data_IF_122816432499
#
_entry.id   IF_122816432499
#
_cell.length_a   1.000
_cell.length_b   1.000
_cell.length_c   1.000
_cell.angle_alpha   90.00
_cell.angle_beta   90.00
_cell.angle_gamma   90.00
#
_symmetry.space_group_name_H-M   'P 1'
#
loop_
_entity.id
_entity.type
_entity.pdbx_description
1 polymer ?
#
# COMPACT_ATOMS: atom_id res chain seq x y z
N UNK A 1 13.77 16.22 -2.64
CA UNK A 1 14.23 16.08 -1.24
C UNK A 1 13.14 14.94 -0.30
N UNK A 2 14.78 13.93 -0.20
CA UNK A 2 14.16 12.82 0.57
C UNK A 2 13.32 12.90 2.05
N UNK A 3 12.37 12.92 2.64
CA UNK A 3 11.85 12.63 3.60
C UNK A 3 12.41 11.16 4.30
N UNK A 4 13.35 11.62 5.50
CA UNK A 4 13.40 10.10 5.78
C UNK A 4 11.98 9.71 6.74
N UNK A 5 11.35 8.79 6.04
CA UNK A 5 10.56 8.34 6.85
C UNK A 5 10.66 7.43 8.15
N UNK A 6 9.66 7.84 8.75
CA UNK A 6 10.28 7.27 10.27
C UNK A 6 9.25 6.63 11.18
N UNK A 7 9.32 5.45 11.57
CA UNK A 7 8.38 4.75 12.36
C UNK A 7 8.32 5.61 13.60
N UNK A 8 7.19 5.17 14.35
CA UNK A 8 6.74 5.53 15.84
C UNK A 8 8.40 5.53 17.07
N UNK A 9 9.07 4.81 16.85
CA UNK A 9 9.73 4.42 17.82
C UNK A 9 10.95 5.20 17.11
N UNK A 10 11.32 6.13 15.94
CA UNK A 10 12.94 6.48 15.59
C UNK A 10 13.24 5.35 14.55
N UNK A 11 13.07 4.83 13.92
CA UNK A 11 13.57 4.02 12.91
C UNK A 11 13.38 4.08 11.22
N UNK A 12 14.51 4.37 10.90
CA UNK A 12 14.00 4.86 9.32
C UNK A 12 13.41 3.85 8.53
N UNK A 13 12.60 4.23 8.12
CA UNK A 13 11.72 2.92 6.91
C UNK A 13 12.41 3.09 5.28
N UNK A 14 12.03 2.43 4.76
CA UNK A 14 11.81 2.55 3.37
C UNK A 14 10.84 1.90 2.76
N UNK A 15 10.06 2.45 1.74
CA UNK A 15 8.92 1.58 1.09
C UNK A 15 9.65 1.98 -0.41
N UNK A 16 9.07 0.28 -1.27
CA UNK A 16 9.66 -0.04 -2.79
C UNK A 16 8.78 -0.87 -3.20
N UNK A 17 8.66 -0.79 -4.14
CA UNK A 17 7.94 -2.06 -4.97
C UNK A 17 8.58 -3.29 -5.25
N UNK A 18 7.99 -4.37 -4.92
CA UNK A 18 8.68 -5.90 -4.87
C UNK A 18 9.57 -6.34 -5.86
N UNK A 19 10.48 -7.00 -6.07
CA UNK A 19 10.83 -7.18 -7.36
C UNK A 19 10.21 -8.10 -8.08
N UNK A 20 9.08 -9.08 -7.19
CA UNK A 20 8.23 -10.12 -7.76
C UNK A 20 6.86 -8.63 -8.81
N UNK A 21 7.00 -7.39 -8.50
CA UNK A 21 5.86 -6.93 -8.88
C UNK A 21 4.21 -7.25 -7.86
N UNK A 22 3.53 -6.40 -7.80
CA UNK A 22 2.34 -6.72 -7.29
C UNK A 22 2.12 -6.60 -5.84
N UNK A 23 3.14 -5.98 -5.32
CA UNK A 23 2.80 -5.33 -3.68
C UNK A 23 4.21 -4.34 -3.30
N UNK A 24 4.38 -3.42 -2.87
CA UNK A 24 4.88 -2.65 -1.72
C UNK A 24 4.97 -3.41 -0.72
N UNK A 25 6.44 -3.44 -0.42
CA UNK A 25 7.14 -4.03 0.74
C UNK A 25 7.66 -2.14 1.32
N UNK A 26 7.49 -2.51 2.73
CA UNK A 26 7.82 -1.70 3.80
C UNK A 26 9.23 -2.66 4.39
N UNK A 27 10.42 -2.06 4.44
CA UNK A 27 11.74 -2.15 4.84
C UNK A 27 12.10 -1.21 6.16
N UNK A 28 12.53 -1.72 7.31
CA UNK A 28 13.42 -1.24 8.55
C UNK A 28 15.06 -1.27 7.98
N UNK A 29 15.44 0.13 8.48
CA UNK A 29 17.10 0.63 8.74
C UNK A 29 17.76 -0.79 9.77
N UNK A 30 18.99 -1.59 9.10
CA UNK A 30 19.45 -2.68 9.46
C UNK A 30 18.33 -3.68 9.63
N UNK A 31 17.29 -3.93 8.80
CA UNK A 31 16.58 -5.72 8.55
C UNK A 31 16.39 -5.90 6.81
N UNK A 32 17.01 -7.32 6.69
CA UNK A 32 16.92 -7.76 5.78
C UNK A 32 15.38 -8.08 5.04
N UNK A 33 14.40 -8.28 5.99
CA UNK A 33 13.20 -8.40 5.48
C UNK A 33 12.04 -7.03 5.49
N UNK A 34 11.28 -7.69 4.68
CA UNK A 34 9.86 -6.67 4.80
C UNK A 34 9.16 -6.39 6.10
N UNK A 35 8.66 -5.64 6.56
CA UNK A 35 7.86 -5.52 7.56
C UNK A 35 6.42 -5.23 7.34
N UNK A 36 6.35 -5.25 6.50
CA UNK A 36 4.76 -5.06 5.52
C UNK A 36 4.96 -5.27 4.67
N UNK A 37 3.64 -5.88 3.88
CA UNK A 37 3.25 -5.72 2.53
C UNK A 37 1.93 -5.22 1.84
N UNK A 38 1.71 -5.01 1.10
CA UNK A 38 0.50 -4.18 0.48
C UNK A 38 0.05 -4.33 -0.83
N UNK A 39 -0.20 -5.36 -1.60
CA UNK A 39 -0.52 -6.06 -2.39
C UNK A 39 -1.39 -5.44 -3.54
N UNK A 40 -1.25 -4.97 -4.78
CA UNK A 40 -2.06 -4.78 -5.80
C UNK A 40 -2.02 -5.61 -6.73
N UNK A 41 -3.52 -5.01 -7.50
CA UNK A 41 -3.02 -5.34 -9.06
C UNK A 41 -3.73 -4.19 -10.12
N UNK A 42 -2.89 -4.20 -11.31
CA UNK A 42 -3.39 -3.10 -12.04
C UNK A 42 -4.16 -3.36 -12.80
N UNK A 43 -4.91 -2.78 -12.97
CA UNK A 43 -6.26 -2.70 -14.29
C UNK A 43 -6.42 -1.72 -15.00
N UNK A 44 -5.86 -1.49 -16.18
CA UNK A 44 -5.88 -0.62 -17.07
C UNK A 44 -5.10 0.53 -16.82
N UNK A 45 -5.94 1.82 -16.48
CA UNK A 45 -5.42 2.93 -15.67
C UNK A 45 -5.85 2.93 -13.84
N UNK A 46 -6.33 1.75 -13.57
CA UNK A 46 -6.49 1.98 -12.09
C UNK A 46 -5.70 0.45 -11.63
N UNK A 47 -5.59 1.08 -10.24
CA UNK A 47 -4.47 0.53 -9.55
C UNK A 47 -5.46 -0.42 -8.15
N UNK A 48 -5.66 -1.81 -8.04
CA UNK A 48 -6.49 -1.85 -7.11
C UNK A 48 -5.50 -2.85 -5.70
N UNK A 49 -6.07 -1.75 -4.63
CA UNK A 49 -5.33 -2.21 -3.32
C UNK A 49 -6.47 -2.85 -2.26
N UNK A 50 -6.05 -4.50 -2.61
CA UNK A 50 -6.89 -5.31 -1.38
C UNK A 50 -6.57 -6.48 -0.80
N UNK A 51 -5.03 -6.53 -0.54
CA UNK A 51 -4.20 -6.93 0.87
C UNK A 51 -3.54 -6.13 1.30
N UNK A 52 -3.38 -6.21 3.31
CA UNK A 52 -2.28 -5.05 3.33
C UNK A 52 -2.20 -6.12 4.90
N UNK A 53 -0.48 -6.14 4.75
CA UNK A 53 -0.48 -7.15 6.06
C UNK A 53 1.04 -6.73 6.37
N UNK A 54 1.26 -6.28 7.76
CA UNK A 54 2.62 -6.26 8.70
C UNK A 54 2.50 -6.49 9.34
N UNK A 55 3.83 -7.40 9.75
CA UNK A 55 3.97 -8.52 10.79
C UNK A 55 3.54 -8.29 12.02
N UNK A 56 3.32 -8.91 12.80
CA UNK A 56 3.32 -8.74 14.43
C UNK A 56 3.90 -8.07 14.88
N UNK A 57 5.33 -8.78 14.93
CA UNK A 57 6.41 -7.88 15.82
C UNK A 57 6.41 -6.13 15.35
N UNK A 58 5.85 -5.53 14.40
CA UNK A 58 5.91 -4.68 13.91
C UNK A 58 4.30 -3.76 14.15
N UNK A 59 3.21 -4.81 14.75
CA UNK A 59 2.32 -3.91 14.96
C UNK A 59 2.60 -2.68 16.20
N UNK A 60 1.49 -2.12 15.83
CA UNK A 60 1.80 -0.67 16.63
C UNK A 60 2.61 0.68 16.34
N UNK A 61 3.34 0.17 15.64
CA UNK A 61 4.65 1.06 14.98
C UNK A 61 4.11 2.28 13.70
N UNK A 62 2.97 2.28 13.81
CA UNK A 62 2.37 2.86 12.39
C UNK A 62 2.72 2.24 10.92
N UNK A 63 3.49 1.21 10.76
CA UNK A 63 3.55 1.49 9.68
C UNK A 63 3.28 0.68 8.26
N UNK A 64 1.97 0.47 8.85
CA UNK A 64 1.33 0.08 7.50
C UNK A 64 0.25 1.72 7.10
N UNK A 65 -0.23 2.56 7.89
CA UNK A 65 0.10 4.09 7.12
C UNK A 65 0.65 4.31 6.08
N UNK A 66 2.70 4.53 6.74
CA UNK A 66 3.68 4.90 6.29
C UNK A 66 3.27 4.07 4.63
N UNK A 67 3.40 2.88 4.65
CA UNK A 67 3.50 1.45 3.51
C UNK A 67 2.32 2.12 2.74
N UNK A 68 0.89 2.14 3.49
CA UNK A 68 0.04 2.75 2.44
C UNK A 68 -0.24 3.81 2.00
N UNK A 69 0.26 4.90 2.29
CA UNK A 69 1.01 6.35 2.09
C UNK A 69 1.78 6.35 1.18
N UNK A 70 2.61 5.99 1.23
CA UNK A 70 4.26 5.70 0.43
C UNK A 70 3.60 5.11 -1.40
N UNK A 71 2.93 3.69 -1.14
CA UNK A 71 2.25 3.10 -2.31
C UNK A 71 0.93 4.13 -3.18
N UNK A 72 -0.28 4.67 -2.32
CA UNK A 72 -0.58 5.62 -2.48
C UNK A 72 -0.32 7.26 -3.41
N UNK A 73 0.97 7.17 -2.82
CA UNK A 73 1.71 8.93 -3.81
C UNK A 73 2.04 8.26 -4.58
N UNK A 74 3.11 7.14 -5.00
CA UNK A 74 3.61 6.55 -5.92
C UNK A 74 2.35 6.29 -7.29
N UNK A 75 1.27 5.72 -7.14
CA UNK A 75 0.46 5.85 -7.78
C UNK A 75 0.00 6.72 -8.38
N UNK A 76 -0.37 7.83 -7.38
CA UNK A 76 -0.73 9.25 -7.64
C UNK A 76 -0.13 9.79 -8.47
N UNK A 77 1.81 9.67 -8.32
CA UNK A 77 2.88 10.10 -8.90
C UNK A 77 2.50 9.24 -10.70
N UNK A 78 1.77 8.19 -10.68
CA UNK A 78 2.20 7.65 -12.36
C UNK A 78 0.88 7.73 -12.67
N UNK A 79 0.26 8.81 -12.27
CA UNK A 79 -1.39 9.57 -12.80
C UNK A 79 -2.59 7.98 -12.89
N UNK A 80 -2.30 7.29 -11.88
CA UNK A 80 -2.98 5.85 -11.68
C UNK A 80 -4.16 6.38 -10.98
N UNK A 81 -5.18 5.68 -11.41
CA UNK A 81 -6.36 5.83 -10.03
C UNK A 81 -6.11 4.86 -8.85
N UNK A 82 -6.73 5.02 -7.95
CA UNK A 82 -6.68 4.26 -6.75
C UNK A 82 -7.50 3.09 -6.76
N UNK A 83 -8.33 2.47 -6.24
CA UNK A 83 -9.46 1.41 -6.00
C UNK A 83 -8.93 0.72 -4.24
N UNK A 84 -9.10 1.24 -3.64
CA UNK A 84 -9.45 0.45 -2.16
C UNK A 84 -10.03 -0.17 -1.79
N UNK A 85 -9.89 -1.74 -2.47
CA UNK A 85 -10.50 -3.03 -1.93
C UNK A 85 -10.58 -3.44 -0.66
N UNK A 86 -9.09 -3.23 0.22
CA UNK A 86 -8.46 -3.47 1.31
C UNK A 86 -9.69 -2.90 2.52
N UNK A 87 -10.11 -2.81 3.40
CA UNK A 87 -10.93 -2.21 4.46
C UNK A 87 -9.72 -1.11 4.80
N UNK A 88 -8.83 -1.33 4.74
CA UNK A 88 -7.84 -0.50 5.90
C UNK A 88 -7.02 0.59 4.87
N UNK A 89 -7.05 0.51 3.42
CA UNK A 89 -6.76 1.23 2.40
C UNK A 89 -7.86 2.90 2.40
N UNK A 90 -9.15 1.53 2.23
CA UNK A 90 -10.35 2.66 2.66
C UNK A 90 -10.61 3.55 3.57
N UNK A 91 -10.23 2.64 4.82
CA UNK A 91 -10.21 3.87 6.11
C UNK A 91 -9.33 4.81 6.01
N UNK A 92 -8.05 4.41 4.97
CA UNK A 92 -6.88 5.30 5.41
C UNK A 92 -7.21 6.66 4.47
N UNK A 93 -7.69 6.71 2.95
CA UNK A 93 -8.39 7.47 2.04
C UNK A 93 -9.08 8.21 2.86
N UNK A 94 -10.23 7.99 4.05
CA UNK A 94 -10.90 8.54 4.23
C UNK A 94 -10.94 9.19 5.26
N UNK A 95 -9.79 8.85 6.49
CA UNK A 95 -9.38 9.94 7.14
C UNK A 95 -8.40 10.55 7.27
N UNK A 96 -7.08 10.57 5.86
CA UNK A 96 -6.22 11.20 5.97
C UNK A 96 -6.23 12.28 4.60
N UNK A 97 -7.85 12.83 4.19
CA UNK A 97 -8.12 13.51 3.30
C UNK A 97 -7.53 13.17 1.86
N UNK A 98 -7.57 12.05 1.54
CA UNK A 98 -6.78 11.99 0.39
C UNK A 98 -7.27 12.53 -0.47
N UNK A 99 -6.44 13.38 -1.56
CA UNK A 99 -6.94 14.39 -2.95
C UNK A 99 -6.68 13.83 -4.07
N UNK A 100 -5.46 12.78 -4.40
CA UNK A 100 -5.91 11.88 -5.40
C UNK A 100 -6.64 11.05 -6.11
N UNK A 101 -7.02 10.84 -7.32
CA UNK A 101 -7.88 10.18 -8.11
C UNK A 101 -7.97 8.75 -7.96
N UNK A 102 -9.32 8.64 -6.79
CA UNK A 102 -9.84 7.64 -6.03
C UNK A 102 -11.57 6.91 -6.56
N UNK A 103 -11.22 5.89 -6.90
CA UNK A 103 -12.58 5.24 -7.32
C UNK A 103 -12.52 4.61 -6.02
N UNK A 104 -14.13 4.31 -5.62
CA UNK A 104 -14.47 3.05 -5.06
C UNK A 104 -14.73 1.81 -5.20
N UNK A 105 -14.36 0.93 -4.68
CA UNK A 105 -14.32 0.08 -5.21
C UNK A 105 -15.92 -0.93 -5.45
N UNK A 106 -15.73 -2.00 -6.65
CA UNK A 106 -17.47 -2.65 -6.59
C UNK A 106 -17.22 -3.88 -6.85
N UNK A 107 -18.44 -4.46 -7.12
CA UNK A 107 -18.53 -6.32 -6.78
C UNK A 107 -17.77 -6.88 -8.35
N UNK A 108 -17.33 -6.16 -9.13
CA UNK A 108 -16.58 -6.43 -10.39
C UNK A 108 -15.14 -6.64 -10.00
N UNK A 109 -14.79 -5.49 -9.39
CA UNK A 109 -13.24 -5.68 -8.82
C UNK A 109 -13.12 -6.73 -7.71
N UNK A 110 -13.97 -6.42 -6.62
CA UNK A 110 -13.21 -8.07 -5.76
C UNK A 110 -13.10 -9.35 -6.69
N UNK A 111 -14.22 -9.52 -8.06
CA UNK A 111 -14.11 -10.33 -8.32
C UNK A 111 -13.04 -10.69 -9.74
N UNK A 112 -12.56 -9.43 -9.89
CA UNK A 112 -11.04 -9.55 -10.31
C UNK A 112 -9.82 -9.89 -9.84
N UNK A 113 -10.06 -9.34 -8.63
CA UNK A 113 -8.62 -9.47 -7.47
C UNK A 113 -9.13 -11.32 -7.07
N UNK A 114 -10.05 -11.66 -7.07
CA UNK A 114 -10.08 -13.41 -6.08
C UNK A 114 -10.11 -13.90 -7.62
N UNK A 115 -9.98 -13.44 -8.96
CA UNK A 115 -9.42 -14.35 -9.68
C UNK A 115 -8.28 -13.91 -10.39
N UNK A 116 -6.84 -12.78 -9.89
CA UNK A 116 -5.91 -12.51 -10.54
C UNK A 116 -5.07 -12.11 -9.38
N UNK A 117 -5.49 -12.89 -7.91
CA UNK A 117 -4.80 -13.03 -6.47
C UNK A 117 -4.03 -13.78 -6.39
N UNK A 118 -4.53 -15.23 -7.10
CA UNK A 118 -4.64 -16.61 -6.79
C UNK A 118 -3.18 -17.42 -7.92
N UNK A 119 -2.52 -15.99 -8.71
CA UNK A 119 -1.93 -16.55 -9.43
C UNK A 119 -0.26 -16.22 -9.35
#
# INVERSE_FOLDING_TARGET
>A
MSEILTDKNGTSVSVSVIPQGGAYGIYLEGEDKEAGTTHFIDRGKERIFFHTVVGEEYSGRGLAGILVENALEDTRNQGITVVPVCPFVRSWTGKNEWDGPLRQPNQNDIKFVIDNSRR
#
